data_IF_158662806783
#
_entry.id   IF_158662806783
#
_cell.length_a   1.000
_cell.length_b   1.000
_cell.length_c   1.000
_cell.angle_alpha   90.00
_cell.angle_beta   90.00
_cell.angle_gamma   90.00
#
_symmetry.space_group_name_H-M   'P 1'
#
loop_
_entity.id
_entity.type
_entity.pdbx_description
1 polymer ?
#
# COMPACT_ATOMS: atom_id res chain seq x y z
N UNK A 1 -37.30 -27.09 26.28
CA UNK A 1 -36.77 -26.33 25.54
C UNK A 1 -35.21 -26.51 25.58
N UNK A 2 -34.80 -26.81 24.38
CA UNK A 2 -33.12 -26.31 24.82
C UNK A 2 -32.41 -25.32 24.12
N UNK A 3 -31.39 -24.92 24.87
CA UNK A 3 -30.83 -23.35 24.42
C UNK A 3 -29.98 -24.02 23.23
N UNK A 4 -29.87 -23.14 22.57
CA UNK A 4 -28.92 -23.31 21.73
C UNK A 4 -27.67 -22.21 22.05
N UNK A 5 -26.40 -22.96 21.70
CA UNK A 5 -25.01 -21.81 21.94
C UNK A 5 -24.44 -21.84 20.66
N UNK A 6 -24.61 -22.32 19.41
CA UNK A 6 -24.18 -22.27 18.15
C UNK A 6 -24.33 -20.81 17.45
N UNK A 7 -25.38 -19.98 18.21
CA UNK A 7 -25.75 -18.50 17.81
C UNK A 7 -26.71 -18.07 18.26
N UNK A 8 -26.25 -16.81 18.60
CA UNK A 8 -27.32 -15.33 19.50
C UNK A 8 -27.62 -14.25 18.03
N UNK A 9 -28.89 -14.00 17.87
CA UNK A 9 -29.22 -12.56 17.00
C UNK A 9 -29.27 -11.66 18.07
N UNK A 10 -29.11 -10.56 17.44
CA UNK A 10 -29.29 -9.65 18.02
C UNK A 10 -30.22 -8.76 17.41
N UNK A 11 -31.36 -8.47 18.11
CA UNK A 11 -32.78 -7.25 17.29
C UNK A 11 -34.00 -8.25 16.87
N UNK A 12 -34.65 -7.52 16.08
CA UNK A 12 -35.55 -8.16 15.50
C UNK A 12 -35.61 -8.31 13.94
N UNK A 13 -34.32 -8.44 13.26
CA UNK A 13 -34.64 -8.95 11.79
C UNK A 13 -35.52 -7.28 10.82
N UNK A 14 -34.30 -6.16 11.30
CA UNK A 14 -34.25 -5.17 10.14
C UNK A 14 -33.35 -4.13 10.36
N UNK A 15 -32.91 -3.80 11.86
CA UNK A 15 -31.98 -3.05 12.17
C UNK A 15 -30.71 -3.29 13.13
N UNK A 16 -29.67 -3.47 12.39
CA UNK A 16 -28.17 -3.69 13.15
C UNK A 16 -28.36 -2.93 14.48
N UNK A 17 -28.03 -3.99 15.54
CA UNK A 17 -27.63 -3.80 16.82
C UNK A 17 -25.96 -3.70 17.01
N UNK A 18 -26.13 -2.50 17.07
CA UNK A 18 -24.62 -1.80 17.70
C UNK A 18 -24.38 -2.72 19.12
N UNK A 19 -23.05 -3.47 19.44
CA UNK A 19 -22.61 -3.82 20.67
C UNK A 19 -21.68 -2.99 20.96
N UNK A 20 -21.78 -2.45 22.61
CA UNK A 20 -20.94 -1.84 23.66
C UNK A 20 -20.06 -2.35 24.61
N UNK A 21 -19.29 -1.89 25.02
CA UNK A 21 -18.28 -1.87 26.27
C UNK A 21 -17.54 -3.39 25.81
N UNK A 22 -17.71 -3.43 24.68
CA UNK A 22 -17.16 -4.94 24.26
C UNK A 22 -15.36 -4.47 24.80
N UNK A 23 -14.84 -5.41 25.46
CA UNK A 23 -13.69 -5.39 26.31
C UNK A 23 -12.55 -6.09 24.72
N UNK A 24 -11.09 -5.21 24.48
CA UNK A 24 -10.62 -6.20 23.54
C UNK A 24 -9.74 -7.68 23.86
N UNK A 25 -10.09 -8.58 22.79
CA UNK A 25 -10.74 -9.80 22.91
C UNK A 25 -8.71 -9.95 22.35
N UNK A 26 -8.62 -11.13 22.79
CA UNK A 26 -7.14 -12.14 22.05
C UNK A 26 -7.14 -11.93 21.21
N UNK A 27 -6.11 -11.35 20.45
CA UNK A 27 -5.97 -11.93 18.55
C UNK A 27 -4.67 -12.54 18.30
N UNK A 28 -5.33 -14.24 18.29
CA UNK A 28 -4.21 -15.27 18.24
C UNK A 28 -4.87 -16.22 17.34
N UNK A 29 -4.23 -16.82 16.76
CA UNK A 29 -4.59 -17.93 15.63
C UNK A 29 -5.69 -18.75 15.92
N UNK A 30 -5.83 -19.06 17.48
CA UNK A 30 -7.01 -19.85 18.31
C UNK A 30 -7.90 -19.10 19.01
N UNK A 31 -8.12 -18.10 19.23
CA UNK A 31 -8.84 -16.82 19.48
C UNK A 31 -10.36 -17.35 19.10
N UNK A 32 -11.29 -17.45 20.03
CA UNK A 32 -12.96 -17.25 19.98
C UNK A 32 -13.55 -16.15 20.64
N UNK A 33 -12.40 -15.24 21.06
CA UNK A 33 -12.76 -13.65 21.54
C UNK A 33 -13.54 -12.75 20.16
N UNK A 34 -14.39 -11.85 20.73
CA UNK A 34 -14.86 -11.04 19.66
C UNK A 34 -14.08 -10.14 19.79
N UNK A 35 -13.45 -9.09 18.62
CA UNK A 35 -12.25 -7.98 19.06
C UNK A 35 -13.04 -6.67 19.01
N UNK A 36 -12.91 -5.61 19.40
CA UNK A 36 -13.62 -4.06 19.49
C UNK A 36 -13.26 -3.55 18.12
N UNK A 37 -13.76 -2.43 17.66
CA UNK A 37 -13.30 -0.85 16.80
C UNK A 37 -11.67 -0.82 17.36
N UNK A 38 -11.08 -0.50 18.84
CA UNK A 38 -10.35 -0.02 19.41
C UNK A 38 -9.10 -0.87 18.28
N UNK A 39 -9.08 -1.93 18.57
CA UNK A 39 -8.13 -3.19 18.38
C UNK A 39 -8.02 -3.19 16.22
N UNK A 40 -8.98 -2.73 15.59
CA UNK A 40 -8.96 -2.81 14.27
C UNK A 40 -8.68 -1.60 13.81
N UNK A 41 -9.08 -0.68 14.74
CA UNK A 41 -8.17 0.70 14.06
C UNK A 41 -6.58 0.57 14.57
N UNK A 42 -6.30 0.14 15.69
CA UNK A 42 -4.94 0.11 15.72
C UNK A 42 -4.36 -0.77 14.79
N UNK A 43 -4.60 -1.97 14.13
CA UNK A 43 -4.07 -2.62 13.29
C UNK A 43 -3.98 -2.12 11.81
N UNK A 44 -5.52 -1.15 11.40
CA UNK A 44 -5.30 -0.29 10.01
C UNK A 44 -4.22 1.17 9.92
N UNK A 45 -3.54 1.33 11.69
CA UNK A 45 -2.95 2.18 11.64
C UNK A 45 -1.31 1.65 11.30
N UNK A 46 -1.31 0.77 12.16
CA UNK A 46 -0.15 -0.17 11.77
C UNK A 46 0.33 -0.21 10.27
N UNK A 47 -0.74 -0.48 9.28
CA UNK A 47 -0.71 -0.65 8.21
C UNK A 47 -0.26 0.62 7.13
N UNK A 48 -1.25 1.67 7.88
CA UNK A 48 -0.73 3.30 7.11
C UNK A 48 0.48 3.60 7.33
N UNK A 49 0.95 3.49 8.66
CA UNK A 49 2.29 3.73 9.24
C UNK A 49 3.34 2.66 8.31
N UNK A 50 2.84 1.38 8.04
CA UNK A 50 4.01 0.80 7.17
C UNK A 50 3.99 1.13 5.61
N UNK A 51 3.03 1.43 5.00
CA UNK A 51 2.89 1.90 3.53
C UNK A 51 3.50 3.34 3.48
N UNK A 52 3.13 4.31 4.80
CA UNK A 52 3.99 5.57 4.74
C UNK A 52 3.21 6.72 3.87
N UNK A 53 4.02 7.24 2.86
CA UNK A 53 3.42 8.12 1.88
C UNK A 53 2.16 8.63 1.89
N UNK A 54 1.92 9.36 3.81
CA UNK A 54 1.02 10.02 3.69
C UNK A 54 -0.67 8.92 3.83
N UNK A 55 -0.37 7.69 3.52
CA UNK A 55 -1.33 6.81 3.96
C UNK A 55 -1.77 6.84 5.48
N UNK A 56 -3.66 6.78 5.63
CA UNK A 56 -3.95 6.87 7.42
C UNK A 56 -5.13 6.53 7.43
N UNK A 57 -5.25 6.38 8.23
CA UNK A 57 -6.82 6.24 8.51
C UNK A 57 -8.10 6.88 8.93
N UNK A 58 -9.04 7.14 8.13
CA UNK A 58 -9.80 8.26 8.05
C UNK A 58 -11.03 7.70 9.58
N UNK A 59 -11.59 9.14 9.80
CA UNK A 59 -12.81 9.54 11.04
C UNK A 59 -13.85 7.77 10.75
N UNK A 60 -13.88 7.37 9.71
CA UNK A 60 -14.49 6.14 9.58
C UNK A 60 -13.92 4.66 9.49
N UNK A 61 -12.92 4.86 9.94
CA UNK A 61 -12.38 3.24 9.89
C UNK A 61 -11.19 2.89 9.01
N UNK A 62 -11.69 3.74 7.77
CA UNK A 62 -11.35 3.50 6.52
C UNK A 62 -9.83 4.19 6.31
N UNK A 63 -8.92 2.83 5.68
CA UNK A 63 -7.49 3.42 5.04
C UNK A 63 -7.68 3.66 4.08
N UNK A 64 -6.81 5.56 4.16
CA UNK A 64 -6.59 5.99 2.78
C UNK A 64 -5.73 5.25 2.19
N UNK A 65 -5.37 5.55 0.96
CA UNK A 65 -4.44 5.49 -0.14
C UNK A 65 -2.90 6.28 0.63
N UNK A 66 -1.69 5.58 0.21
CA UNK A 66 -0.86 6.53 0.12
C UNK A 66 -0.51 7.27 -1.07
N UNK A 67 0.70 8.40 -1.02
CA UNK A 67 1.15 9.01 -2.56
C UNK A 67 2.32 9.12 -2.61
N UNK A 68 2.50 8.13 -3.31
CA UNK A 68 3.84 8.41 -3.81
C UNK A 68 4.72 8.80 -4.58
N UNK A 69 5.50 9.87 -4.50
CA UNK A 69 6.09 10.83 -5.54
C UNK A 69 7.63 10.57 -6.21
N UNK A 70 7.43 9.93 -7.25
CA UNK A 70 8.64 9.65 -7.94
C UNK A 70 9.04 9.60 -9.48
N UNK A 71 10.06 10.27 -9.58
CA UNK A 71 10.83 10.83 -10.29
C UNK A 71 11.34 9.34 -11.57
N UNK A 72 10.83 9.57 -12.51
CA UNK A 72 10.87 8.67 -13.86
C UNK A 72 11.95 8.91 -14.79
N UNK A 73 12.32 8.59 -15.25
CA UNK A 73 13.31 8.57 -16.16
C UNK A 73 12.43 8.12 -17.45
N UNK A 74 12.47 8.57 -18.41
CA UNK A 74 11.82 8.77 -19.68
C UNK A 74 12.78 7.77 -20.54
N UNK A 75 12.25 7.32 -21.50
CA UNK A 75 13.51 6.45 -22.82
C UNK A 75 14.06 7.27 -23.87
N UNK A 76 13.82 8.83 -23.62
CA UNK A 76 14.28 9.87 -24.37
C UNK A 76 15.09 10.38 -23.39
N UNK A 77 15.22 10.39 -22.38
CA UNK A 77 16.33 10.93 -21.81
C UNK A 77 15.61 11.91 -20.45
N UNK A 78 14.00 12.37 -20.52
CA UNK A 78 13.78 13.33 -19.76
C UNK A 78 12.98 12.68 -18.55
N UNK A 79 13.31 13.41 -17.40
CA UNK A 79 13.03 13.39 -16.40
C UNK A 79 11.32 13.56 -15.63
N UNK A 80 10.33 12.93 -15.56
CA UNK A 80 9.03 13.44 -15.09
C UNK A 80 9.09 13.17 -13.65
N UNK A 81 7.43 13.48 -13.02
CA UNK A 81 7.43 13.70 -11.82
C UNK A 81 6.29 13.00 -12.04
N UNK A 82 6.11 11.17 -11.61
CA UNK A 82 4.54 10.71 -11.81
C UNK A 82 4.33 10.39 -10.11
N UNK A 83 3.01 10.24 -9.94
CA UNK A 83 2.30 10.23 -8.44
C UNK A 83 1.41 9.08 -8.45
N UNK A 84 1.52 7.81 -7.27
CA UNK A 84 1.20 6.51 -7.29
C UNK A 84 0.70 6.05 -5.99
N UNK A 85 -0.17 5.43 -5.81
CA UNK A 85 -1.40 5.77 -5.07
C UNK A 85 -1.55 3.95 -4.63
N UNK A 86 -0.86 3.30 -5.09
CA UNK A 86 -0.43 2.01 -4.69
C UNK A 86 1.27 1.56 -4.99
N UNK A 87 1.31 0.25 -4.26
CA UNK A 87 2.95 0.32 -3.79
C UNK A 87 3.57 -0.42 -5.47
N UNK A 88 2.62 -1.54 -5.72
CA UNK A 88 2.70 -1.79 -6.78
C UNK A 88 3.03 -0.89 -8.27
N UNK A 89 1.98 -0.04 -8.53
CA UNK A 89 2.70 0.75 -10.00
C UNK A 89 3.81 1.74 -9.37
N UNK A 90 3.99 2.17 -8.23
CA UNK A 90 5.16 2.86 -7.68
C UNK A 90 6.27 2.06 -7.92
N UNK A 91 6.81 0.74 -7.46
CA UNK A 91 7.72 0.08 -7.73
C UNK A 91 7.81 0.00 -9.59
N UNK A 92 6.83 -0.35 -10.55
CA UNK A 92 6.83 -0.62 -11.80
C UNK A 92 7.18 0.61 -12.26
N UNK A 93 7.38 1.86 -12.19
CA UNK A 93 7.68 3.32 -12.55
C UNK A 93 9.09 3.28 -11.86
N UNK A 94 9.91 2.97 -10.54
CA UNK A 94 11.07 2.37 -10.79
C UNK A 94 11.91 1.69 -11.86
N UNK A 95 11.38 0.67 -11.57
CA UNK A 95 11.68 -0.22 -12.58
C UNK A 95 11.90 -0.30 -14.05
N UNK A 96 10.64 0.31 -14.60
CA UNK A 96 11.08 1.11 -15.95
C UNK A 96 12.10 2.68 -15.84
N UNK A 97 11.76 3.42 -14.65
CA UNK A 97 12.91 4.06 -15.06
C UNK A 97 14.05 3.58 -14.82
N UNK A 98 14.93 2.71 -14.47
CA UNK A 98 15.85 1.63 -14.06
C UNK A 98 16.45 1.05 -15.55
N UNK A 99 15.60 0.86 -16.53
CA UNK A 99 15.67 -0.03 -17.15
C UNK A 99 16.38 1.33 -18.30
N UNK A 100 15.22 2.20 -18.80
CA UNK A 100 15.72 3.59 -19.45
C UNK A 100 16.89 3.81 -19.27
N UNK A 101 17.19 4.14 -18.16
CA UNK A 101 19.14 4.80 -17.46
C UNK A 101 19.53 3.58 -17.92
N UNK A 102 19.58 2.47 -17.97
CA UNK A 102 20.46 1.36 -18.43
C UNK A 102 20.51 1.30 -19.91
N UNK A 103 19.58 1.53 -20.39
CA UNK A 103 19.39 1.83 -22.14
C UNK A 103 20.37 2.75 -22.45
N UNK A 104 20.10 4.02 -21.74
CA UNK A 104 20.95 4.97 -22.31
C UNK A 104 22.29 5.00 -21.83
N UNK A 105 22.56 4.68 -20.74
CA UNK A 105 24.12 4.08 -20.83
C UNK A 105 24.36 3.32 -21.49
N UNK A 106 24.12 2.48 -21.97
CA UNK A 106 24.40 1.50 -23.11
C UNK A 106 24.41 2.03 -24.46
N UNK A 107 24.00 3.47 -24.89
CA UNK A 107 23.71 4.22 -25.94
C UNK A 107 25.13 5.34 -25.39
N UNK A 108 25.16 5.69 -24.60
CA UNK A 108 26.65 6.39 -24.75
C UNK A 108 27.86 6.05 -24.45
N UNK A 109 27.88 4.20 -24.18
CA UNK A 109 29.28 3.62 -24.27
C UNK A 109 29.42 3.54 -25.72
N UNK A 110 28.26 3.01 -26.85
CA UNK A 110 28.42 3.08 -27.56
C UNK A 110 28.76 4.21 -28.37
N UNK A 111 28.42 4.71 -28.74
CA UNK A 111 28.65 6.29 -29.12
C UNK A 111 30.35 6.37 -28.40
N UNK A 112 30.85 6.15 -27.08
CA UNK A 112 31.90 6.93 -26.88
C UNK A 112 33.00 5.95 -27.78
N UNK A 113 32.89 4.66 -28.12
CA UNK A 113 33.40 4.01 -28.92
C UNK A 113 33.84 4.12 -30.30
N UNK A 114 33.11 5.39 -30.91
CA UNK A 114 32.37 5.91 -32.34
C UNK A 114 33.52 7.15 -32.22
N UNK A 115 33.85 7.45 -31.43
CA UNK A 115 34.99 8.94 -31.89
C UNK A 115 36.68 8.53 -32.64
N UNK A 116 36.59 8.82 -33.43
CA UNK A 116 37.74 8.44 -34.00
C UNK A 116 38.82 9.39 -33.65
N UNK A 117 40.28 8.66 -33.51
CA UNK A 117 41.25 9.25 -33.39
C UNK A 117 41.85 10.28 -34.38
N UNK A 118 42.41 11.49 -33.61
CA UNK A 118 42.62 12.38 -35.04
C UNK A 118 43.78 11.50 -35.88
N UNK A 119 43.14 12.20 -37.06
CA UNK A 119 43.94 12.21 -38.33
C UNK A 119 45.21 12.93 -38.33
N UNK A 120 46.16 12.05 -38.36
CA UNK A 120 47.57 12.90 -38.40
C UNK A 120 48.06 13.33 -39.70
#
# INVERSE_FOLDING_TARGET
MRVNYASATLGQGGTATTLRNLGPGQVSATSSEAINGAQLFAANQAVATHLGGGAAVNASGVLTAPTYSINNFAANGTITKGSYNDVGTAFDAVSNSLANVADQTGEIDKLAVKAPAPER
#
